data_IF_225277014242
#
_entry.id   IF_225277014242
#
_cell.length_a   1.000
_cell.length_b   1.000
_cell.length_c   1.000
_cell.angle_alpha   90.00
_cell.angle_beta   90.00
_cell.angle_gamma   90.00
#
_symmetry.space_group_name_H-M   'P 1'
#
loop_
_entity.id
_entity.type
_entity.pdbx_description
1 polymer ?
#
# COMPACT_ATOMS: atom_id res chain seq x y z
N UNK A 1 -0.37 -48.46 -16.42
CA UNK A 1 -0.79 -47.19 -15.98
C UNK A 1 -2.13 -46.92 -15.38
N UNK A 2 -1.88 -47.04 -14.16
CA UNK A 2 -3.53 -46.83 -13.49
C UNK A 2 -3.33 -45.21 -12.94
N UNK A 3 -4.54 -45.19 -13.55
CA UNK A 3 -5.28 -43.41 -13.30
C UNK A 3 -5.75 -43.53 -11.60
N UNK A 4 -5.46 -42.76 -10.86
CA UNK A 4 -5.51 -42.10 -9.64
C UNK A 4 -7.07 -41.87 -9.62
N UNK A 5 -8.13 -42.20 -9.08
CA UNK A 5 -9.70 -41.47 -8.73
C UNK A 5 -8.93 -41.22 -7.65
N UNK A 6 -9.68 -40.25 -7.49
CA UNK A 6 -10.42 -39.25 -6.11
C UNK A 6 -11.26 -40.05 -5.44
N UNK A 7 -11.30 -41.63 -4.82
CA UNK A 7 -12.48 -41.52 -4.32
C UNK A 7 -13.32 -40.78 -3.15
N UNK A 8 -14.06 -39.76 -2.89
CA UNK A 8 -14.41 -38.72 -1.77
C UNK A 8 -15.25 -39.92 -1.05
N UNK A 9 -14.49 -40.43 0.12
CA UNK A 9 -15.60 -41.17 0.91
C UNK A 9 -16.28 -40.17 1.48
N UNK A 10 -17.61 -40.87 1.54
CA UNK A 10 -18.63 -39.91 2.00
C UNK A 10 -18.89 -40.21 3.40
N UNK A 11 -18.03 -39.31 3.84
CA UNK A 11 -18.55 -39.16 5.48
C UNK A 11 -19.03 -37.56 5.05
N UNK A 12 -20.79 -38.38 5.40
CA UNK A 12 -21.57 -36.71 5.32
C UNK A 12 -22.06 -36.39 6.85
N UNK A 13 -20.74 -35.61 7.50
CA UNK A 13 -20.75 -34.59 7.98
C UNK A 13 -22.07 -33.60 7.22
N UNK A 14 -23.58 -33.43 7.92
CA UNK A 14 -24.28 -32.30 7.55
C UNK A 14 -23.38 -31.07 8.38
N UNK A 15 -22.35 -30.38 7.57
CA UNK A 15 -21.85 -29.51 8.55
C UNK A 15 -23.05 -28.35 7.99
N UNK A 16 -24.00 -27.75 9.08
CA UNK A 16 -24.69 -26.82 9.11
C UNK A 16 -23.63 -25.75 8.67
N UNK A 17 -24.51 -24.72 7.20
CA UNK A 17 -23.77 -23.95 7.05
C UNK A 17 -23.65 -22.86 7.89
N UNK A 18 -23.27 -22.27 9.12
CA UNK A 18 -23.68 -21.62 9.77
C UNK A 18 -23.70 -19.91 9.37
N UNK A 19 -24.23 -19.55 9.39
CA UNK A 19 -24.89 -17.75 9.27
C UNK A 19 -23.29 -17.33 9.00
N UNK A 20 -23.64 -16.58 7.54
CA UNK A 20 -22.65 -15.52 7.99
C UNK A 20 -21.97 -14.39 9.48
N UNK A 21 -21.32 -14.78 10.25
CA UNK A 21 -21.20 -13.36 10.66
C UNK A 21 -21.77 -11.92 11.01
N UNK A 22 -22.37 -11.54 11.54
CA UNK A 22 -23.23 -10.04 11.25
C UNK A 22 -22.19 -9.19 12.23
N UNK A 23 -22.35 -8.44 12.05
CA UNK A 23 -21.13 -6.49 12.67
C UNK A 23 -19.99 -7.19 12.63
N UNK A 24 -19.01 -7.65 11.83
CA UNK A 24 -17.77 -7.97 12.03
C UNK A 24 -17.34 -6.79 11.09
N UNK A 25 -16.17 -5.95 11.95
CA UNK A 25 -15.79 -4.85 12.20
C UNK A 25 -14.50 -4.88 12.13
N UNK A 26 -13.54 -3.67 12.19
CA UNK A 26 -12.46 -3.14 12.68
C UNK A 26 -12.41 -2.28 13.74
N UNK A 27 -12.09 -2.75 15.12
CA UNK A 27 -12.37 -1.85 16.19
C UNK A 27 -11.24 -1.15 16.31
N UNK A 28 -9.95 -1.27 15.62
CA UNK A 28 -8.11 -0.29 15.89
C UNK A 28 -7.71 -0.92 14.80
N UNK A 29 -7.25 -0.24 14.43
CA UNK A 29 -5.93 -0.13 13.60
C UNK A 29 -4.35 0.60 14.03
N UNK A 30 -3.76 -0.34 14.02
CA UNK A 30 -2.11 0.34 14.01
C UNK A 30 -1.55 -0.52 13.06
N UNK A 31 -0.49 -0.07 12.63
CA UNK A 31 0.94 0.21 11.74
C UNK A 31 2.13 0.74 12.01
N UNK A 32 3.04 -0.25 12.23
CA UNK A 32 4.62 0.13 11.48
C UNK A 32 4.57 1.03 10.16
N UNK A 33 5.43 2.23 10.29
CA UNK A 33 6.33 2.62 9.57
C UNK A 33 7.89 3.42 9.56
N UNK A 34 8.64 3.36 8.62
CA UNK A 34 9.77 3.42 8.72
C UNK A 34 9.90 4.64 9.25
N UNK A 35 10.44 5.09 10.06
CA UNK A 35 10.78 6.60 10.41
C UNK A 35 11.69 7.48 9.80
N UNK A 36 12.36 7.06 8.75
CA UNK A 36 13.20 8.09 7.65
C UNK A 36 12.33 7.59 6.41
N UNK A 37 12.49 9.12 5.24
CA UNK A 37 12.18 8.49 4.41
C UNK A 37 13.24 10.12 2.99
N UNK A 38 13.30 9.57 2.16
CA UNK A 38 14.29 10.67 1.23
C UNK A 38 13.35 11.32 0.19
N UNK A 39 13.98 12.32 -0.09
CA UNK A 39 12.94 13.42 -1.23
C UNK A 39 13.27 12.68 -2.42
N UNK A 40 12.29 12.52 -2.86
CA UNK A 40 12.29 11.65 -4.44
C UNK A 40 12.75 13.44 -5.03
N UNK A 41 12.32 14.36 -5.27
CA UNK A 41 13.10 15.32 -5.75
C UNK A 41 14.43 15.44 -5.69
N UNK A 42 15.39 14.95 -4.70
CA UNK A 42 16.56 15.03 -4.39
C UNK A 42 17.53 13.92 -5.04
N UNK A 43 16.43 12.84 -5.00
CA UNK A 43 17.10 11.91 -5.60
C UNK A 43 16.97 11.62 -7.10
N UNK A 44 15.72 12.72 -8.14
CA UNK A 44 16.19 12.84 -8.96
C UNK A 44 17.61 13.23 -9.80
N UNK A 45 17.79 14.85 -8.64
CA UNK A 45 19.09 15.40 -8.81
C UNK A 45 20.14 14.33 -8.89
N UNK A 46 20.48 13.58 -7.48
CA UNK A 46 21.17 12.34 -7.42
C UNK A 46 21.75 11.25 -8.05
N UNK A 47 20.15 11.17 -8.81
CA UNK A 47 20.70 10.08 -9.92
C UNK A 47 20.94 10.58 -11.37
N UNK A 48 20.94 11.99 -11.45
CA UNK A 48 21.39 12.43 -12.72
C UNK A 48 19.90 12.17 -13.80
N UNK A 49 18.65 12.09 -13.66
CA UNK A 49 17.79 11.98 -14.10
C UNK A 49 16.58 13.44 -14.45
N UNK A 50 16.00 13.32 -15.23
CA UNK A 50 15.34 14.46 -15.51
C UNK A 50 14.08 14.72 -14.20
N UNK A 51 13.98 16.09 -14.12
CA UNK A 51 12.93 16.45 -12.64
C UNK A 51 11.13 16.06 -13.38
N UNK A 52 10.51 15.19 -12.07
CA UNK A 52 9.65 14.72 -12.68
C UNK A 52 9.55 13.30 -12.62
N UNK A 53 10.71 12.72 -13.14
CA UNK A 53 10.57 11.06 -12.95
C UNK A 53 10.29 10.29 -12.41
N UNK A 54 10.37 11.05 -11.11
CA UNK A 54 9.44 10.19 -9.72
C UNK A 54 8.59 11.10 -8.94
N UNK A 55 9.28 12.32 -8.84
CA UNK A 55 7.59 13.35 -8.42
C UNK A 55 6.48 13.08 -9.40
N UNK A 56 6.61 13.20 -10.92
CA UNK A 56 5.10 13.08 -11.65
C UNK A 56 4.78 12.07 -11.85
N UNK A 57 6.24 11.17 -12.45
CA UNK A 57 6.13 9.97 -13.38
C UNK A 57 5.65 8.95 -11.92
N UNK A 58 6.04 8.66 -11.00
CA UNK A 58 5.78 8.26 -10.00
C UNK A 58 4.39 8.55 -9.02
N UNK A 59 4.27 9.98 -8.86
CA UNK A 59 3.10 10.86 -8.18
C UNK A 59 3.83 10.68 -6.32
N UNK A 60 4.93 10.65 -6.32
CA UNK A 60 5.75 10.49 -5.16
C UNK A 60 6.61 11.57 -4.91
N UNK A 61 5.96 12.28 -3.33
CA UNK A 61 7.46 13.25 -2.80
C UNK A 61 8.31 12.86 -1.89
N UNK A 62 7.70 12.15 -1.07
CA UNK A 62 8.55 11.05 -0.45
C UNK A 62 8.77 10.04 -0.93
N UNK A 63 10.00 9.09 0.08
CA UNK A 63 10.14 7.44 -0.52
C UNK A 63 10.32 6.74 0.90
N UNK A 64 9.68 6.11 1.68
CA UNK A 64 10.15 5.84 3.37
C UNK A 64 11.00 4.61 3.15
N UNK A 65 11.54 4.64 4.32
CA UNK A 65 13.23 3.29 4.19
C UNK A 65 13.18 2.87 4.84
N UNK A 66 13.48 1.67 5.34
CA UNK A 66 13.48 1.11 6.38
C UNK A 66 15.89 0.78 6.57
N UNK A 67 15.93 0.79 7.74
CA UNK A 67 17.27 0.60 7.97
C UNK A 67 17.61 -0.79 8.35
N UNK A 68 18.89 -1.30 8.40
CA UNK A 68 19.25 -2.46 8.66
C UNK A 68 18.81 -3.01 10.18
N UNK A 69 18.35 -1.94 10.99
CA UNK A 69 17.67 -2.59 12.19
C UNK A 69 16.41 -3.28 11.73
N UNK A 70 15.91 -2.42 11.36
CA UNK A 70 14.17 -2.30 10.26
C UNK A 70 14.58 -3.76 9.53
N UNK A 71 14.16 -4.84 10.32
CA UNK A 71 14.80 -6.10 9.52
C UNK A 71 14.08 -6.53 8.20
N UNK A 72 14.84 -6.81 7.49
CA UNK A 72 14.68 -7.10 5.69
C UNK A 72 13.52 -8.03 5.77
N UNK A 73 12.90 -9.44 6.76
CA UNK A 73 11.99 -9.83 7.00
C UNK A 73 10.87 -9.22 7.17
N UNK A 74 10.56 -7.69 7.82
CA UNK A 74 9.87 -6.81 8.62
C UNK A 74 9.19 -7.05 7.33
N UNK A 75 8.83 -6.53 5.99
CA UNK A 75 8.58 -5.72 4.64
C UNK A 75 8.07 -6.89 3.38
N UNK A 76 8.07 -8.07 3.79
CA UNK A 76 7.00 -8.83 2.93
C UNK A 76 5.76 -8.51 2.88
N UNK A 77 4.64 -8.51 1.13
CA UNK A 77 3.30 -8.34 1.22
C UNK A 77 2.71 -7.33 0.35
N UNK A 78 3.15 -6.88 -0.82
CA UNK A 78 2.49 -5.97 -1.65
C UNK A 78 0.65 -5.81 -1.39
N UNK A 79 0.58 -4.17 -2.22
CA UNK A 79 -0.31 -3.14 -2.42
C UNK A 79 0.00 -1.82 -3.06
N UNK A 80 -0.78 -1.36 -3.90
CA UNK A 80 -0.62 -0.15 -4.72
C UNK A 80 0.95 0.33 -4.58
N UNK A 81 2.04 0.21 -5.79
CA UNK A 81 3.05 0.54 -5.77
C UNK A 81 3.89 2.31 -5.70
N UNK A 82 2.96 3.37 -6.59
CA UNK A 82 3.18 4.44 -6.74
C UNK A 82 1.63 4.88 -6.85
N UNK A 83 1.47 6.61 -6.64
CA UNK A 83 -0.03 7.08 -6.85
C UNK A 83 -0.08 7.32 -8.56
N UNK A 84 0.56 7.26 -9.55
CA UNK A 84 0.35 7.14 -10.65
C UNK A 84 0.08 6.04 -11.27
N UNK A 85 -0.07 4.56 -10.62
CA UNK A 85 -0.64 3.51 -11.03
C UNK A 85 -2.32 3.52 -9.98
N UNK A 86 -2.12 4.19 -8.91
CA UNK A 86 -4.07 4.42 -8.69
C UNK A 86 -4.71 5.68 -9.46
N UNK A 87 -4.05 6.45 -10.09
CA UNK A 87 -5.10 7.19 -11.26
C UNK A 87 -5.36 6.34 -12.61
N UNK A 88 -4.35 5.62 -12.65
CA UNK A 88 -4.60 4.70 -13.89
C UNK A 88 -5.39 3.43 -13.72
N UNK A 89 -5.52 3.13 -12.28
CA UNK A 89 -6.70 1.77 -12.11
C UNK A 89 -7.77 3.15 -11.62
N UNK A 90 -8.27 3.85 -11.39
CA UNK A 90 -9.28 4.45 -11.05
C UNK A 90 -10.33 4.75 -12.66
N UNK A 91 -9.20 5.31 -13.44
CA UNK A 91 -9.53 4.82 -14.89
C UNK A 91 -10.28 3.90 -16.07
N UNK A 92 -9.58 2.48 -14.85
CA UNK A 92 -9.55 1.62 -15.69
C UNK A 92 -10.95 0.86 -15.16
N UNK A 93 -11.26 1.36 -14.04
CA UNK A 93 -12.55 0.99 -13.62
C UNK A 93 -13.66 1.93 -14.11
N UNK A 94 -13.98 3.16 -14.60
CA UNK A 94 -14.24 4.02 -15.69
C UNK A 94 -14.59 3.43 -16.85
N UNK A 95 -13.70 2.70 -17.13
CA UNK A 95 -13.73 2.05 -18.62
C UNK A 95 -14.69 0.70 -18.65
N UNK A 96 -14.63 0.09 -17.53
CA UNK A 96 -15.46 -0.95 -17.24
C UNK A 96 -16.55 -1.03 -16.71
N UNK A 97 -17.29 0.36 -16.26
CA UNK A 97 -18.17 0.97 -15.79
C UNK A 97 -19.07 1.69 -17.66
N UNK A 98 -18.13 2.27 -18.58
CA UNK A 98 -17.93 2.28 -19.68
C UNK A 98 -18.74 0.87 -20.55
N UNK A 99 -17.77 0.05 -20.74
CA UNK A 99 -18.51 -1.32 -21.15
C UNK A 99 -19.73 -1.76 -20.47
N UNK A 100 -20.00 -1.70 -19.39
CA UNK A 100 -21.06 -1.98 -19.02
C UNK A 100 -22.34 -1.20 -19.38
N UNK A 101 -21.86 -0.12 -19.40
CA UNK A 101 -23.41 1.29 -20.15
C UNK A 101 -22.60 2.07 -20.75
N UNK A 102 -22.73 1.80 -22.26
CA UNK A 102 -21.50 3.06 -23.05
C UNK A 102 -22.51 4.29 -23.12
N UNK A 103 -24.03 4.36 -22.97
CA UNK A 103 -24.90 5.03 -23.34
C UNK A 103 -24.60 6.19 -22.12
N UNK A 104 -24.04 6.23 -21.07
CA UNK A 104 -24.14 6.98 -20.24
C UNK A 104 -23.30 8.50 -19.92
N UNK A 105 -24.23 9.37 -20.54
CA UNK A 105 -23.40 10.73 -20.64
C UNK A 105 -22.01 10.69 -20.54
N UNK A 106 -21.55 10.96 -19.35
CA UNK A 106 -20.06 10.87 -19.13
C UNK A 106 -19.30 10.02 -20.14
N UNK A 107 -20.20 9.06 -20.51
CA UNK A 107 -18.90 8.57 -21.45
C UNK A 107 -19.40 8.64 -23.06
N UNK A 108 -20.04 9.80 -23.46
CA UNK A 108 -20.37 10.37 -24.51
C UNK A 108 -18.94 10.71 -25.92
N UNK A 109 -17.99 10.79 -25.26
CA UNK A 109 -16.62 11.16 -25.66
C UNK A 109 -15.81 9.26 -26.28
N UNK A 110 -16.14 8.27 -25.54
CA UNK A 110 -15.70 7.33 -25.64
C UNK A 110 -16.06 6.10 -26.67
N UNK A 111 -15.48 5.59 -27.47
CA UNK A 111 -15.45 4.04 -28.11
C UNK A 111 -14.91 3.28 -27.94
N UNK A 112 -15.40 1.71 -28.53
CA UNK A 112 -15.95 0.69 -27.87
C UNK A 112 -14.03 0.50 -28.35
N UNK A 113 -13.23 -0.59 -28.05
CA UNK A 113 -11.93 -0.80 -28.51
C UNK A 113 -12.26 -2.21 -27.91
N UNK A 114 -11.24 -2.85 -28.46
CA UNK A 114 -11.00 -4.72 -28.28
C UNK A 114 -10.55 -4.23 -26.80
N UNK A 115 -10.71 -5.44 -25.66
CA UNK A 115 -10.60 -5.50 -24.16
C UNK A 115 -9.23 -5.96 -24.32
N UNK A 116 -8.33 -6.53 -25.07
CA UNK A 116 -7.36 -7.11 -25.19
C UNK A 116 -6.22 -6.17 -25.34
N UNK A 117 -6.68 -5.30 -26.24
CA UNK A 117 -5.60 -4.45 -26.65
C UNK A 117 -5.41 -2.77 -25.89
N UNK A 118 -7.24 -2.76 -25.22
CA UNK A 118 -7.16 -1.51 -24.28
C UNK A 118 -5.80 -1.49 -23.35
N UNK A 119 -5.34 -2.02 -22.76
CA UNK A 119 -4.57 -2.12 -21.63
C UNK A 119 -3.37 -1.21 -22.44
N UNK A 120 -2.90 -1.63 -23.23
CA UNK A 120 -1.84 -1.07 -24.25
C UNK A 120 -2.13 0.32 -24.65
N UNK A 121 -3.15 0.92 -24.87
CA UNK A 121 -3.90 1.66 -25.89
C UNK A 121 -3.54 3.39 -25.05
N UNK A 122 -2.59 4.01 -24.97
CA UNK A 122 -2.33 5.23 -24.38
C UNK A 122 -3.45 6.71 -24.52
N UNK A 123 -4.07 6.27 -26.10
CA UNK A 123 -5.38 7.16 -25.91
C UNK A 123 -6.68 7.05 -25.23
N UNK A 124 -6.79 5.93 -24.62
CA UNK A 124 -7.74 4.84 -23.90
C UNK A 124 -7.59 5.30 -22.50
N UNK A 125 -5.86 4.71 -22.44
CA UNK A 125 -5.62 5.88 -20.89
C UNK A 125 -5.69 6.83 -20.51
N UNK A 126 -5.22 7.85 -21.27
CA UNK A 126 -5.95 9.52 -21.49
C UNK A 126 -6.84 9.89 -21.24
N UNK A 127 -8.12 9.30 -22.46
CA UNK A 127 -9.51 9.45 -22.14
C UNK A 127 -9.78 9.09 -20.97
N UNK A 128 -9.51 8.38 -20.52
CA UNK A 128 -10.72 7.83 -19.12
C UNK A 128 -10.08 8.46 -17.98
N UNK A 129 -9.06 8.73 -17.74
CA UNK A 129 -8.12 9.47 -16.90
C UNK A 129 -8.75 11.07 -16.85
N UNK A 130 -8.68 11.56 -18.59
CA UNK A 130 -9.29 13.09 -18.12
C UNK A 130 -11.36 13.26 -17.90
N UNK A 131 -12.10 11.97 -18.44
CA UNK A 131 -13.29 11.69 -17.61
C UNK A 131 -13.55 11.61 -16.46
N UNK A 132 -12.44 10.40 -15.51
CA UNK A 132 -12.44 10.12 -14.14
C UNK A 132 -12.23 11.23 -13.51
N UNK A 133 -11.01 12.39 -13.74
CA UNK A 133 -10.97 13.22 -12.99
C UNK A 133 -11.87 13.90 -11.84
N UNK A 134 -12.84 14.52 -12.29
CA UNK A 134 -13.71 14.97 -10.95
C UNK A 134 -13.96 13.65 -10.07
N UNK A 135 -14.46 12.79 -10.50
CA UNK A 135 -14.79 11.30 -9.49
C UNK A 135 -13.39 10.63 -8.39
N UNK A 136 -12.13 11.24 -9.66
CA UNK A 136 -10.61 10.67 -8.64
C UNK A 136 -10.73 12.04 -7.46
N UNK A 137 -10.39 13.06 -7.79
CA UNK A 137 -10.86 14.10 -7.21
C UNK A 137 -11.27 13.91 -5.55
N UNK A 138 -13.08 14.15 -6.04
CA UNK A 138 -13.94 13.46 -4.88
C UNK A 138 -13.73 12.37 -3.93
N UNK A 139 -13.50 11.16 -4.93
CA UNK A 139 -13.75 9.84 -4.22
C UNK A 139 -12.07 8.88 -3.99
N UNK A 140 -10.88 9.53 -4.72
CA UNK A 140 -9.77 8.77 -4.47
C UNK A 140 -8.61 9.77 -3.77
N UNK A 141 -8.47 10.94 -4.22
CA UNK A 141 -7.26 11.75 -3.43
C UNK A 141 -7.38 12.19 -2.39
N UNK A 142 -8.58 12.16 -1.19
CA UNK A 142 -8.40 11.90 -0.21
C UNK A 142 -8.03 10.81 0.92
N UNK A 143 -8.01 9.61 -0.37
CA UNK A 143 -7.09 8.34 0.15
C UNK A 143 -5.62 8.23 -0.17
N UNK A 144 -5.37 8.95 -0.89
CA UNK A 144 -3.73 9.62 -1.34
C UNK A 144 -2.97 10.15 -0.05
N UNK A 145 -3.63 11.08 0.69
CA UNK A 145 -2.64 11.84 1.52
C UNK A 145 -1.14 11.16 1.96
N UNK A 146 -1.74 9.75 2.26
CA UNK A 146 -0.46 8.85 3.02
C UNK A 146 0.35 7.87 1.93
N UNK A 147 -0.09 8.53 0.67
CA UNK A 147 0.81 7.24 -0.20
C UNK A 147 1.37 8.48 -1.48
N UNK A 148 1.01 9.75 -0.93
CA UNK A 148 1.84 11.03 -1.46
C UNK A 148 2.60 11.49 -0.80
N UNK A 149 2.68 11.81 0.34
CA UNK A 149 3.48 12.21 1.33
C UNK A 149 4.69 11.13 1.42
N UNK A 150 4.06 9.85 1.83
CA UNK A 150 5.71 8.56 1.76
C UNK A 150 5.24 7.82 0.96
N UNK A 151 5.54 7.60 -0.13
CA UNK A 151 5.70 5.96 -0.72
C UNK A 151 6.29 5.11 0.59
N UNK A 152 5.24 4.33 1.29
CA UNK A 152 5.34 3.43 2.25
C UNK A 152 5.58 2.10 0.70
N UNK A 153 6.36 2.22 0.07
CA UNK A 153 6.47 0.71 -0.94
C UNK A 153 6.82 -0.32 -0.26
N UNK A 154 6.05 -0.24 1.14
CA UNK A 154 6.32 -1.58 2.33
C UNK A 154 5.20 -2.47 1.76
N UNK A 155 5.41 -3.08 0.68
CA UNK A 155 5.02 -4.78 0.46
C UNK A 155 3.35 -4.98 1.18
N UNK A 156 3.11 -4.53 2.34
CA UNK A 156 1.61 -5.12 3.13
C UNK A 156 0.80 -3.69 3.11
N UNK A 157 1.36 -2.75 3.49
CA UNK A 157 0.96 -1.57 4.08
C UNK A 157 -0.44 -0.65 3.53
N UNK A 158 0.21 0.10 1.88
CA UNK A 158 -0.58 0.56 0.90
C UNK A 158 -2.11 0.95 1.17
N UNK A 159 -2.43 -0.41 1.49
CA UNK A 159 -4.00 -0.77 1.22
C UNK A 159 -4.67 0.16 2.91
N UNK A 160 -4.34 -0.53 3.57
CA UNK A 160 -4.17 -0.02 4.96
C UNK A 160 -4.36 1.46 4.86
N UNK A 161 -2.88 2.08 4.75
CA UNK A 161 -2.77 3.23 4.64
C UNK A 161 -3.42 4.18 3.99
N UNK A 162 -4.38 3.64 3.14
CA UNK A 162 -5.20 4.58 1.68
C UNK A 162 -6.50 4.40 2.20
N UNK A 163 -6.95 3.93 3.61
CA UNK A 163 -8.38 3.73 3.61
C UNK A 163 -8.72 5.30 4.33
N UNK A 164 -10.03 5.62 3.72
CA UNK A 164 -10.24 6.94 3.84
C UNK A 164 -10.50 7.47 5.43
N UNK A 165 -10.45 6.65 6.29
CA UNK A 165 -10.72 7.00 7.88
C UNK A 165 -9.65 7.77 8.72
N UNK A 166 -8.51 7.93 7.75
CA UNK A 166 -7.45 8.25 8.45
C UNK A 166 -7.33 9.86 7.74
N UNK A 167 -7.82 10.15 6.60
CA UNK A 167 -7.68 11.44 5.91
C UNK A 167 -9.04 12.52 6.03
N UNK A 168 -9.99 11.55 5.85
CA UNK A 168 -11.05 12.19 5.44
C UNK A 168 -12.23 12.46 7.26
N UNK A 169 -12.69 13.42 7.20
CA UNK A 169 -13.42 13.29 8.78
C UNK A 169 -14.50 12.32 8.99
N UNK A 170 -14.78 11.58 10.50
CA UNK A 170 -15.73 10.94 10.76
C UNK A 170 -17.03 11.07 10.24
N UNK A 171 -17.56 12.17 10.35
CA UNK A 171 -18.66 12.80 9.68
C UNK A 171 -19.40 12.41 8.03
N UNK A 172 -17.91 12.85 7.51
CA UNK A 172 -18.37 12.59 5.80
C UNK A 172 -18.11 11.26 5.52
N UNK A 173 -17.73 10.35 6.69
CA UNK A 173 -17.88 8.59 6.67
C UNK A 173 -18.57 8.31 6.87
N UNK A 174 -19.14 8.44 7.85
CA UNK A 174 -20.44 7.92 8.02
C UNK A 174 -21.42 7.47 7.06
N UNK A 175 -21.84 6.16 7.37
CA UNK A 175 -22.99 5.45 6.05
C UNK A 175 -22.12 5.11 4.56
N UNK A 176 -20.90 5.63 4.44
CA UNK A 176 -20.50 5.55 3.19
C UNK A 176 -19.60 4.04 3.37
N UNK A 177 -19.71 3.78 1.82
CA UNK A 177 -19.29 2.85 1.60
C UNK A 177 -17.17 3.06 1.12
N UNK A 178 -16.19 2.15 1.46
CA UNK A 178 -15.18 2.32 0.83
C UNK A 178 -14.51 1.56 0.31
N UNK A 179 -14.28 1.45 -1.08
CA UNK A 179 -14.19 -0.06 -2.39
C UNK A 179 -12.24 -0.05 -2.22
N UNK A 180 -12.11 -0.92 -1.79
CA UNK A 180 -9.94 -1.51 -1.62
C UNK A 180 -10.32 -2.60 -2.56
N UNK A 181 -9.00 -2.45 -3.37
CA UNK A 181 -8.29 -3.07 -4.63
C UNK A 181 -7.01 -3.95 -3.99
N UNK A 182 -6.66 -5.12 -3.08
CA UNK A 182 -5.52 -5.69 -2.89
C UNK A 182 -4.87 -6.60 -4.18
N UNK A 183 -3.66 -6.55 -4.52
CA UNK A 183 -2.83 -6.88 -5.42
C UNK A 183 -1.50 -7.15 -5.28
N UNK A 184 -1.23 -8.88 -5.36
CA UNK A 184 0.13 -9.04 -5.22
C UNK A 184 0.78 -9.90 -6.23
N UNK A 185 1.51 -9.77 -6.83
CA UNK A 185 2.31 -10.31 -7.59
C UNK A 185 2.79 -11.65 -7.16
N UNK A 186 2.56 -12.36 -8.00
CA UNK A 186 2.74 -14.17 -8.33
C UNK A 186 1.19 -14.47 -9.09
N UNK A 187 0.09 -13.48 -9.16
CA UNK A 187 -1.04 -12.86 -9.28
C UNK A 187 -2.47 -13.64 -7.87
N UNK A 188 -2.38 -13.28 -7.18
CA UNK A 188 -3.27 -13.44 -6.16
C UNK A 188 -4.13 -11.27 -5.88
N UNK A 189 -5.30 -11.39 -6.47
CA UNK A 189 -6.02 -10.26 -6.21
C UNK A 189 -7.09 -9.74 -5.72
N UNK A 190 -8.16 -9.27 -4.64
CA UNK A 190 -9.02 -9.03 -4.29
C UNK A 190 -9.66 -8.02 -4.23
N UNK A 191 -10.98 -7.57 -4.89
CA UNK A 191 -12.01 -6.54 -4.68
C UNK A 191 -12.96 -6.47 -3.56
N UNK A 192 -12.90 -5.76 -2.56
CA UNK A 192 -14.01 -5.72 -1.43
C UNK A 192 -14.28 -4.10 -1.05
N UNK A 193 -15.04 -4.18 -0.27
CA UNK A 193 -15.42 -3.21 0.27
C UNK A 193 -15.96 -2.98 2.02
N UNK A 194 -15.34 -2.00 2.19
CA UNK A 194 -16.00 -1.69 3.56
C UNK A 194 -17.25 -0.53 4.25
N UNK A 195 -17.81 -0.71 4.92
CA UNK A 195 -18.83 0.23 4.98
C UNK A 195 -18.76 1.34 6.52
N UNK A 196 -18.32 2.46 6.57
CA UNK A 196 -18.71 2.80 8.29
C UNK A 196 -19.91 2.80 8.54
N UNK A 197 -20.11 2.09 9.54
CA UNK A 197 -21.85 1.97 10.51
C UNK A 197 -21.23 2.86 11.42
N UNK A 198 -20.10 3.50 12.12
CA UNK A 198 -20.08 4.56 13.23
C UNK A 198 -18.95 5.42 12.97
N UNK A 199 -18.65 6.10 14.51
CA UNK A 199 -17.92 7.03 14.98
C UNK A 199 -16.13 6.66 14.47
N UNK A 200 -15.53 7.04 13.53
CA UNK A 200 -14.23 6.57 13.37
C UNK A 200 -13.24 7.53 14.06
N UNK A 201 -13.81 8.66 14.79
CA UNK A 201 -12.51 9.58 15.34
C UNK A 201 -11.38 8.63 16.49
N UNK A 202 -11.79 7.91 17.01
CA UNK A 202 -10.57 7.37 18.17
C UNK A 202 -9.76 6.25 16.91
N UNK A 203 -10.16 5.49 16.09
CA UNK A 203 -9.19 5.16 14.94
C UNK A 203 -8.43 5.79 14.20
N UNK A 204 -8.92 7.47 13.93
CA UNK A 204 -8.05 7.98 13.66
C UNK A 204 -7.16 9.13 14.35
N UNK A 205 -7.92 9.28 15.97
CA UNK A 205 -7.15 9.52 16.67
C UNK A 205 -5.93 8.83 17.07
N UNK A 206 -5.95 7.80 17.47
CA UNK A 206 -5.01 6.60 17.96
C UNK A 206 -4.12 6.31 16.83
N UNK A 207 -4.28 5.92 15.25
CA UNK A 207 -3.56 6.22 14.34
C UNK A 207 -2.21 7.44 14.41
N UNK A 208 -2.78 8.42 14.45
CA UNK A 208 -2.13 9.52 14.28
C UNK A 208 -1.51 9.69 12.99
N UNK A 209 -2.27 8.78 11.83
CA UNK A 209 -1.27 8.67 10.82
C UNK A 209 -0.77 9.79 9.74
N UNK A 210 -1.42 10.96 9.83
CA UNK A 210 -0.86 12.19 9.22
C UNK A 210 0.48 13.09 9.42
N UNK A 211 0.12 13.00 11.03
CA UNK A 211 1.13 13.63 11.49
C UNK A 211 2.75 12.76 11.89
N UNK A 212 2.24 11.38 12.26
CA UNK A 212 3.50 10.54 12.27
C UNK A 212 4.14 10.51 10.77
N UNK A 213 3.29 10.69 9.69
CA UNK A 213 4.16 10.69 8.26
C UNK A 213 4.79 12.05 8.02
N UNK A 214 4.13 13.51 8.78
CA UNK A 214 4.59 14.82 8.62
C UNK A 214 5.83 14.59 9.46
N UNK A 215 5.74 13.79 10.58
CA UNK A 215 7.45 13.99 11.72
C UNK A 215 8.60 12.85 11.19
N UNK A 216 8.74 12.12 9.96
CA UNK A 216 9.56 11.11 9.42
C UNK A 216 10.99 12.20 9.06
N UNK A 217 11.90 11.37 9.60
CA UNK A 217 13.28 11.99 9.30
C UNK A 217 13.54 12.33 7.68
N UNK A 218 13.48 13.39 7.14
CA UNK A 218 14.32 13.34 6.02
C UNK A 218 15.54 13.08 6.14
N UNK A 219 16.17 12.15 5.26
CA UNK A 219 17.78 11.89 5.01
C UNK A 219 17.89 12.12 3.91
N UNK A 220 19.56 12.55 3.99
CA UNK A 220 20.35 12.50 2.72
C UNK A 220 20.66 11.48 1.83
N UNK A 221 20.80 11.44 0.24
CA UNK A 221 20.39 10.70 -0.64
C UNK A 221 21.89 9.51 -0.45
N UNK A 222 23.01 10.28 0.34
CA UNK A 222 24.26 9.55 1.05
C UNK A 222 24.26 8.22 1.85
N UNK A 223 23.03 8.92 2.49
CA UNK A 223 22.92 8.41 4.01
C UNK A 223 21.88 6.50 3.15
N UNK A 224 20.72 7.24 2.35
CA UNK A 224 19.84 6.36 1.95
C UNK A 224 20.35 5.26 1.35
N UNK A 225 21.73 5.69 0.49
CA UNK A 225 22.32 4.67 -0.64
C UNK A 225 23.49 4.02 0.04
N UNK A 226 23.98 4.54 1.00
CA UNK A 226 24.82 3.49 2.07
C UNK A 226 23.67 2.42 2.95
N UNK A 227 22.78 3.23 3.16
CA UNK A 227 21.88 2.47 4.10
C UNK A 227 21.11 1.14 3.33
N UNK A 228 21.02 1.20 1.97
CA UNK A 228 20.37 0.36 0.88
C UNK A 228 21.75 -0.94 0.78
N UNK A 229 23.26 -0.44 0.67
CA UNK A 229 24.12 -1.27 0.49
C UNK A 229 24.35 -2.25 2.03
N UNK A 230 24.04 -1.52 2.90
CA UNK A 230 24.10 -2.51 4.10
C UNK A 230 23.16 -3.35 3.75
N UNK A 231 21.59 -3.06 3.90
CA UNK A 231 20.85 -4.29 3.63
C UNK A 231 20.60 -5.18 2.76
N UNK A 232 21.64 -4.57 1.50
CA UNK A 232 22.24 -5.88 0.47
C UNK A 232 23.24 -6.87 1.08
N UNK A 233 24.43 -6.16 1.71
CA UNK A 233 24.99 -6.97 2.05
C UNK A 233 24.57 -8.03 3.17
N UNK A 234 23.76 -7.55 4.31
CA UNK A 234 23.59 -8.34 5.28
C UNK A 234 22.15 -9.01 4.53
N UNK A 235 21.59 -9.41 3.85
CA UNK A 235 20.46 -9.88 2.88
C UNK A 235 20.59 -11.15 3.55
N UNK A 236 21.34 -11.78 3.49
CA UNK A 236 21.64 -13.27 3.75
C UNK A 236 22.63 -13.69 4.85
N UNK A 237 23.28 -12.47 5.48
CA UNK A 237 24.03 -12.89 6.07
C UNK A 237 23.46 -13.27 7.25
N UNK A 238 25.22 -14.14 7.99
CA UNK A 238 24.77 -14.65 9.71
C UNK A 238 25.42 -14.28 10.55
N UNK A 239 25.61 -14.37 11.43
CA UNK A 239 26.71 -13.89 12.65
C UNK A 239 26.80 -11.86 12.36
N UNK A 240 25.73 -11.73 12.52
CA UNK A 240 25.92 -10.11 11.75
C UNK A 240 24.99 -9.33 13.32
N UNK A 241 25.57 -7.86 13.66
CA UNK A 241 24.91 -6.67 14.44
C UNK A 241 24.76 -5.86 13.27
N UNK A 242 23.52 -5.30 13.46
CA UNK A 242 23.12 -4.43 12.60
C UNK A 242 23.68 -2.73 13.21
N UNK A 243 23.95 -1.96 12.38
CA UNK A 243 25.08 -0.77 12.64
C UNK A 243 24.48 0.50 12.33
N UNK A 244 23.30 0.22 12.02
CA UNK A 244 21.90 1.47 11.52
C UNK A 244 22.18 2.57 12.83
N UNK A 245 21.89 3.59 12.93
CA UNK A 245 20.84 4.79 14.26
C UNK A 245 19.94 4.40 14.58
N UNK A 246 20.18 3.10 15.89
CA UNK A 246 18.83 2.65 16.93
C UNK A 246 18.67 3.83 17.99
N UNK A 247 18.92 4.85 17.68
CA UNK A 247 18.47 5.73 18.13
C UNK A 247 16.91 6.63 18.11
N UNK A 248 16.26 6.16 17.91
CA UNK A 248 15.17 6.23 17.02
C UNK A 248 13.90 5.52 17.97
N UNK A 249 13.17 6.31 19.02
CA UNK A 249 12.36 5.37 19.97
C UNK A 249 11.05 4.81 18.86
N UNK A 250 11.25 3.42 18.25
CA UNK A 250 10.23 2.78 18.13
C UNK A 250 9.26 1.99 18.20
N UNK A 251 8.10 1.95 18.51
CA UNK A 251 7.11 1.44 18.78
C UNK A 251 7.12 -0.18 18.87
N UNK A 252 8.03 -0.46 17.60
CA UNK A 252 8.49 -1.85 17.46
C UNK A 252 9.46 -2.42 17.84
N UNK A 253 10.20 -3.76 18.52
CA UNK A 253 11.12 -4.36 18.20
C UNK A 253 12.24 -4.24 17.35
N UNK A 254 13.45 -3.81 17.10
CA UNK A 254 14.27 -3.61 16.30
C UNK A 254 15.40 -5.04 16.43
N UNK A 255 15.73 -4.76 14.73
CA UNK A 255 16.54 -6.01 15.01
C UNK A 255 18.14 -5.83 15.74
N UNK A 256 18.35 -6.48 16.63
CA UNK A 256 19.68 -6.56 17.33
C UNK A 256 20.71 -7.39 17.11
N UNK A 257 20.46 -8.57 16.43
CA UNK A 257 21.46 -9.45 15.96
C UNK A 257 21.22 -10.47 14.73
N UNK A 258 22.02 -10.96 14.39
CA UNK A 258 21.88 -12.27 13.92
C UNK A 258 22.85 -13.12 14.23
N UNK A 259 22.54 -14.32 14.83
CA UNK A 259 23.44 -15.54 14.76
C UNK A 259 24.41 -16.62 14.09
N UNK A 260 25.40 -16.95 14.06
CA UNK A 260 25.63 -18.16 12.93
C UNK A 260 24.64 -19.57 12.48
N UNK A 261 23.85 -19.14 13.19
CA UNK A 261 22.44 -20.03 12.72
C UNK A 261 21.28 -19.28 12.21
N UNK A 262 21.73 -18.28 11.49
CA UNK A 262 20.32 -17.35 10.99
C UNK A 262 19.55 -16.95 12.15
N UNK A 263 19.69 -17.27 13.83
CA UNK A 263 18.66 -16.64 14.30
C UNK A 263 18.60 -15.48 14.87
N UNK A 264 17.61 -14.63 15.09
CA UNK A 264 17.56 -13.46 14.97
C UNK A 264 16.83 -13.21 16.47
N UNK A 265 17.91 -11.98 16.91
CA UNK A 265 17.35 -11.44 18.12
C UNK A 265 16.55 -9.92 18.26
N UNK A 266 15.86 -9.58 18.80
CA UNK A 266 15.25 -8.05 19.17
C UNK A 266 14.94 -8.09 20.01
N UNK A 267 15.37 -6.34 20.21
CA UNK A 267 15.04 -5.62 21.41
C UNK A 267 14.39 -4.27 21.14
N UNK A 268 13.21 -4.34 22.05
CA UNK A 268 12.49 -3.46 22.22
C UNK A 268 12.82 -2.09 23.48
N UNK A 269 13.16 -1.03 22.63
CA UNK A 269 13.36 0.25 23.84
C UNK A 269 12.24 0.39 24.00
N UNK A 270 12.14 1.18 25.25
CA UNK A 270 11.35 1.57 25.99
C UNK A 270 11.41 3.14 26.07
N UNK A 271 10.17 3.59 25.49
CA UNK A 271 9.91 4.86 25.84
C UNK A 271 10.04 5.53 27.21
N UNK A 272 11.05 5.85 27.79
CA UNK A 272 11.00 6.83 29.07
C UNK A 272 10.35 8.54 28.21
#
# INVERSE_FOLDING_TARGET
MNRWEWSASAQNAKMAILPRPKNVGVLAMDMYFPLRCISEAELEDYNGVSRGKYTIGLGQEFMAWADDREDINSFALNGTPYGKQTVKGHARMLYNDFLADPGAPQFAAAHAIDYSMSPMEKHVEKLFIEIGKPSFTEKVDPTMACSGASAISTRARSMLVSHPCFSVAPADLLGKRASLYAFGGGCAASFFHTQSVGDTSEIRQRMDLLNRLASMKVVSCKEFTEGLHRRELHSNASSYTPVGSGRHISPVPLLHSVDDKFRRRYVRHRIE
#
